data_IF_580778852585
#
_entry.id   IF_580778852585
#
_cell.length_a   1.000
_cell.length_b   1.000
_cell.length_c   1.000
_cell.angle_alpha   90.00
_cell.angle_beta   90.00
_cell.angle_gamma   90.00
#
_symmetry.space_group_name_H-M   'P 1'
#
loop_
_entity.id
_entity.type
_entity.pdbx_description
1 polymer ?
#
# COMPACT_ATOMS: atom_id res chain seq x y z
N UNK A 1 3.93 14.47 8.51
CA UNK A 1 5.27 14.19 9.32
C UNK A 1 5.55 12.91 9.00
N UNK A 2 6.72 12.59 8.73
CA UNK A 2 7.09 11.44 8.20
C UNK A 2 7.38 10.21 8.89
N UNK A 3 6.82 8.97 9.10
CA UNK A 3 7.09 8.22 9.86
C UNK A 3 8.66 7.38 9.85
N UNK A 4 9.72 7.75 9.28
CA UNK A 4 10.38 7.01 8.94
C UNK A 4 11.14 7.08 10.06
N UNK A 5 12.33 5.89 10.49
CA UNK A 5 13.19 6.09 11.63
C UNK A 5 14.81 6.66 10.71
N UNK A 6 14.94 8.35 11.25
CA UNK A 6 15.69 8.47 10.25
C UNK A 6 17.21 7.96 10.68
N UNK A 7 17.58 7.60 12.39
CA UNK A 7 18.77 7.22 12.58
C UNK A 7 18.33 5.70 13.48
N UNK A 8 18.79 5.32 13.04
CA UNK A 8 18.89 3.54 13.59
C UNK A 8 19.83 3.59 14.52
N UNK A 9 19.98 3.14 15.48
CA UNK A 9 21.63 3.01 16.49
C UNK A 9 22.38 1.35 15.87
N UNK A 10 21.65 0.60 15.04
CA UNK A 10 22.65 -0.62 14.56
C UNK A 10 23.22 -0.10 12.55
N UNK A 11 21.61 0.34 12.07
CA UNK A 11 21.67 0.42 10.78
C UNK A 11 21.97 2.23 10.27
N UNK A 12 22.77 2.85 11.23
CA UNK A 12 23.26 4.08 10.92
C UNK A 12 21.73 5.56 10.50
N UNK A 13 22.26 6.09 9.91
CA UNK A 13 21.45 7.37 9.33
C UNK A 13 20.89 6.94 7.77
N UNK A 14 19.63 7.18 7.66
CA UNK A 14 18.98 6.84 6.24
C UNK A 14 19.15 7.74 5.11
N UNK A 15 20.33 8.50 5.41
CA UNK A 15 20.66 9.76 4.47
C UNK A 15 21.45 9.22 3.33
N UNK A 16 21.93 8.02 2.76
CA UNK A 16 22.04 7.26 2.19
C UNK A 16 21.47 7.12 0.89
N UNK A 17 19.55 7.24 1.05
CA UNK A 17 18.70 6.63 0.09
C UNK A 17 18.25 7.35 -1.12
N UNK A 18 18.22 7.08 -2.42
CA UNK A 18 17.48 7.75 -3.32
C UNK A 18 15.87 7.60 -2.92
N UNK A 19 15.86 9.07 -3.00
CA UNK A 19 14.49 9.35 -2.93
C UNK A 19 13.63 8.77 -4.78
N UNK A 20 12.67 8.46 -4.69
CA UNK A 20 11.77 8.75 -5.81
C UNK A 20 10.58 8.72 -6.15
N UNK A 21 9.92 9.59 -6.50
CA UNK A 21 8.44 9.99 -6.97
C UNK A 21 7.55 8.97 -7.86
N UNK A 22 6.32 9.04 -6.98
CA UNK A 22 5.19 8.05 -7.37
C UNK A 22 3.87 8.80 -7.04
N UNK A 23 2.93 8.36 -7.81
CA UNK A 23 1.33 9.05 -7.19
C UNK A 23 0.37 7.64 -6.66
N UNK A 24 -0.28 8.29 -5.38
CA UNK A 24 -1.50 7.34 -4.79
C UNK A 24 -2.96 8.11 -5.02
N UNK A 25 -3.50 7.60 -5.97
CA UNK A 25 -5.10 7.96 -5.86
C UNK A 25 -4.97 9.58 -6.79
N UNK A 26 -3.87 9.52 -7.52
CA UNK A 26 -3.63 10.87 -8.10
C UNK A 26 -3.10 11.64 -7.33
N UNK A 27 -2.48 11.87 -5.78
CA UNK A 27 -1.56 12.51 -4.76
C UNK A 27 -0.25 11.74 -5.20
N UNK A 28 0.55 13.14 -5.26
CA UNK A 28 2.30 12.61 -5.03
C UNK A 28 2.23 12.43 -4.23
N UNK A 29 3.33 10.84 -4.31
CA UNK A 29 3.95 10.37 -2.51
C UNK A 29 5.58 10.35 -3.27
N UNK A 30 6.55 10.03 -1.86
CA UNK A 30 7.58 9.76 -2.09
C UNK A 30 7.85 8.95 -1.45
N UNK A 31 8.66 7.80 -2.36
CA UNK A 31 9.43 6.58 -2.16
C UNK A 31 10.89 6.39 -1.50
N UNK A 32 11.77 5.55 -0.98
CA UNK A 32 12.95 5.39 -1.47
C UNK A 32 13.19 4.17 -2.26
N UNK A 33 14.18 4.17 -3.08
CA UNK A 33 14.40 3.24 -3.68
C UNK A 33 14.67 1.98 -2.89
N UNK A 34 14.31 1.31 -3.71
CA UNK A 34 14.45 -0.25 -3.27
C UNK A 34 13.84 -1.04 -1.91
N UNK A 35 12.78 0.15 -1.34
CA UNK A 35 11.62 0.12 -0.41
C UNK A 35 10.58 -0.89 -1.18
N UNK A 36 9.15 -1.45 -0.66
CA UNK A 36 8.11 -1.80 -0.72
C UNK A 36 6.83 -0.81 -0.81
N UNK A 37 6.06 -1.12 -1.94
CA UNK A 37 4.96 0.12 -1.68
C UNK A 37 3.93 0.44 -0.62
N UNK A 38 3.98 -1.26 -0.19
CA UNK A 38 3.53 -0.68 1.26
C UNK A 38 4.04 0.03 2.23
N UNK A 39 5.65 -0.35 2.70
CA UNK A 39 6.56 1.24 3.15
C UNK A 39 6.65 2.40 2.76
N UNK A 40 6.14 2.77 1.29
CA UNK A 40 6.54 3.89 0.63
C UNK A 40 4.58 4.73 1.05
N UNK A 41 3.78 3.85 1.43
CA UNK A 41 2.71 4.54 1.17
C UNK A 41 2.73 4.78 3.09
N UNK A 42 3.26 4.26 3.49
CA UNK A 42 3.12 4.02 5.24
C UNK A 42 4.17 5.51 5.80
N UNK A 43 5.18 5.59 4.85
CA UNK A 43 5.56 6.53 5.46
C UNK A 43 5.23 8.44 5.00
N UNK A 44 4.30 7.81 3.90
CA UNK A 44 3.16 9.10 3.46
C UNK A 44 2.05 9.04 4.50
N UNK A 45 1.99 8.27 5.03
CA UNK A 45 0.48 8.27 6.34
C UNK A 45 -0.44 7.61 5.81
N UNK A 46 -0.45 6.74 4.70
CA UNK A 46 -1.27 6.16 3.76
C UNK A 46 -1.66 4.64 4.91
N UNK A 47 -2.32 5.03 5.60
CA UNK A 47 -2.85 3.48 6.43
C UNK A 47 -4.08 2.57 5.48
N UNK A 48 -4.88 3.11 4.74
CA UNK A 48 -6.09 2.06 3.93
C UNK A 48 -5.10 1.98 2.46
N UNK A 49 -5.08 1.31 2.37
CA UNK A 49 -4.92 0.57 0.66
C UNK A 49 -5.96 -0.31 0.05
N UNK A 50 -7.13 -0.41 0.72
CA UNK A 50 -8.62 -1.14 -0.19
C UNK A 50 -9.86 -0.99 1.04
N UNK A 51 -10.86 -1.25 0.42
CA UNK A 51 -11.49 -1.85 1.56
C UNK A 51 -12.08 -2.95 1.53
N UNK A 52 -12.94 -3.60 2.65
CA UNK A 52 -13.57 -4.75 2.54
C UNK A 52 -14.70 -4.66 1.43
N UNK A 53 -14.83 -6.39 0.74
CA UNK A 53 -15.63 -5.70 -0.52
C UNK A 53 -17.73 -5.72 0.39
N UNK A 54 -17.84 -6.28 1.39
CA UNK A 54 -19.08 -6.56 1.56
C UNK A 54 -19.05 -5.36 2.89
N UNK A 55 -18.29 -5.21 3.84
CA UNK A 55 -18.28 -3.79 5.27
C UNK A 55 -18.24 -2.87 4.72
N UNK A 56 -17.21 -2.81 3.37
CA UNK A 56 -16.18 -1.44 3.67
C UNK A 56 -15.09 -0.78 4.52
N UNK A 57 -14.90 -1.92 5.60
CA UNK A 57 -14.01 -1.70 6.32
C UNK A 57 -12.70 -1.36 5.65
N UNK A 58 -11.66 -0.45 6.24
CA UNK A 58 -10.43 -0.74 5.46
C UNK A 58 -9.93 -1.41 6.03
N UNK A 59 -8.74 -1.48 4.90
CA UNK A 59 -7.80 -3.10 5.24
C UNK A 59 -6.33 -2.64 4.31
N UNK A 60 -5.15 -2.87 4.72
CA UNK A 60 -4.14 -2.68 4.71
C UNK A 60 -3.19 -3.80 5.24
N UNK A 61 -1.63 -3.09 5.05
CA UNK A 61 -0.80 -4.33 5.10
C UNK A 61 -1.48 -5.54 6.42
N UNK A 62 -1.28 -6.40 6.71
CA UNK A 62 -1.59 -7.51 7.91
C UNK A 62 -0.40 -8.29 8.33
N UNK A 63 -0.09 -9.09 7.11
CA UNK A 63 0.93 -10.21 6.99
C UNK A 63 2.60 -9.52 6.94
N UNK A 64 2.16 -8.14 6.03
CA UNK A 64 3.92 -8.01 5.33
C UNK A 64 4.31 -9.42 4.53
N UNK A 65 4.21 -10.19 4.79
CA UNK A 65 4.87 -11.76 3.75
C UNK A 65 4.15 -12.03 2.74
N UNK A 66 3.35 -11.36 2.67
CA UNK A 66 2.68 -11.46 0.96
C UNK A 66 1.44 -12.74 0.65
N UNK A 67 0.72 -13.16 2.15
CA UNK A 67 0.30 -13.91 2.34
C UNK A 67 -1.17 -13.56 2.25
N UNK A 68 -1.55 -13.04 3.19
CA UNK A 68 -3.48 -12.38 3.48
C UNK A 68 -3.63 -11.87 2.20
N UNK A 69 -3.40 -10.98 1.15
CA UNK A 69 -3.55 -10.25 0.55
C UNK A 69 -4.17 -9.01 0.60
N UNK A 70 -4.57 -8.92 2.12
CA UNK A 70 -5.23 -7.08 2.62
C UNK A 70 -4.61 -6.09 1.79
N UNK A 71 -3.02 -6.28 1.56
CA UNK A 71 -2.77 -5.04 1.03
C UNK A 71 -2.53 -4.50 -0.31
N UNK A 72 -3.29 -5.16 -0.95
CA UNK A 72 -3.66 -5.32 -2.38
C UNK A 72 -3.72 -3.71 -3.10
N UNK A 73 -3.31 -3.38 -4.18
CA UNK A 73 -3.37 -2.45 -4.67
C UNK A 73 -3.59 -2.38 -6.58
N UNK A 74 -4.19 -1.43 -7.10
CA UNK A 74 -3.50 -1.57 -8.52
C UNK A 74 -2.79 -0.45 -8.67
N UNK A 75 -1.46 -1.26 -9.53
CA UNK A 75 0.17 -0.96 -10.08
C UNK A 75 -0.24 -0.85 -11.60
N UNK A 76 0.31 0.94 -12.04
CA UNK A 76 0.08 0.53 -13.29
C UNK A 76 -1.18 0.10 -14.25
N UNK A 77 -2.41 0.26 -13.80
CA UNK A 77 -3.42 -0.56 -14.42
C UNK A 77 -3.62 -2.03 -14.03
N UNK A 78 -2.88 -2.67 -13.57
CA UNK A 78 -2.51 -4.26 -12.92
C UNK A 78 -3.52 -3.92 -11.97
N UNK A 79 -4.26 -4.73 -11.84
CA UNK A 79 -5.39 -4.92 -10.49
C UNK A 79 -4.84 -5.65 -9.43
N UNK A 80 -4.87 -5.90 -7.95
CA UNK A 80 -4.60 -7.40 -7.28
C UNK A 80 -2.96 -7.51 -6.81
N UNK A 81 -2.60 -6.30 -7.18
CA UNK A 81 -0.96 -6.16 -6.84
C UNK A 81 -0.54 -6.36 -5.23
N UNK A 82 0.20 -7.12 -4.37
CA UNK A 82 0.64 -7.26 -3.33
C UNK A 82 1.68 -5.87 -3.16
N UNK A 83 1.95 -4.84 -2.39
CA UNK A 83 1.87 -3.49 -2.07
C UNK A 83 3.20 -4.01 -1.15
N UNK A 84 2.57 -5.17 -0.30
CA UNK A 84 4.18 -5.59 0.93
C UNK A 84 5.34 -6.32 -0.10
N UNK A 85 5.11 -6.91 -1.33
CA UNK A 85 6.23 -7.57 -2.20
C UNK A 85 6.75 -7.13 -2.91
N UNK A 86 6.23 -6.05 -3.94
CA UNK A 86 6.23 -5.14 -4.69
C UNK A 86 7.36 -3.77 -4.50
N UNK A 87 8.02 -3.99 -5.18
CA UNK A 87 8.94 -2.61 -4.84
C UNK A 87 8.68 -1.55 -5.67
N UNK A 88 9.00 -0.18 -4.86
CA UNK A 88 8.98 1.26 -5.38
C UNK A 88 9.33 1.54 -6.64
N UNK A 89 8.67 2.17 -8.01
CA UNK A 89 9.30 2.79 -9.13
C UNK A 89 9.33 4.01 -8.94
N UNK A 90 9.72 4.47 -9.76
CA UNK A 90 9.69 6.37 -10.15
C UNK A 90 8.52 6.33 -11.55
N UNK A 91 7.69 7.33 -11.22
CA UNK A 91 6.57 7.68 -12.18
C UNK A 91 5.71 6.54 -11.58
N UNK A 92 5.62 5.81 -10.67
CA UNK A 92 4.81 4.86 -10.51
C UNK A 92 3.18 5.22 -10.02
N UNK A 93 2.38 4.41 -10.43
CA UNK A 93 0.57 5.11 -10.85
C UNK A 93 0.28 3.65 -9.67
N UNK A 94 -0.23 4.07 -8.12
CA UNK A 94 -0.78 3.29 -7.13
C UNK A 94 -1.95 3.92 -7.28
N UNK A 95 -3.13 2.74 -7.63
CA UNK A 95 -4.56 2.95 -6.71
C UNK A 95 -5.30 2.09 -5.88
N UNK A 96 -5.83 3.02 -4.36
CA UNK A 96 -6.55 1.83 -3.43
C UNK A 96 -7.52 1.06 -4.50
N UNK A 97 -7.84 -0.07 -3.87
CA UNK A 97 -9.45 -0.90 -4.01
C UNK A 97 -10.34 -0.56 -3.30
N UNK A 98 -11.32 -0.10 -4.36
CA UNK A 98 -12.43 -0.13 -4.25
C UNK A 98 -13.04 -0.78 -3.62
N UNK A 99 -14.29 -0.98 -3.18
CA UNK A 99 -15.43 -1.72 -2.73
C UNK A 99 -15.90 -2.28 -3.18
N UNK A 100 -15.72 -3.75 -4.06
CA UNK A 100 -16.88 -4.22 -5.32
C UNK A 100 -18.14 -4.85 -4.66
N UNK A 101 -19.12 -4.68 -5.79
CA UNK A 101 -20.56 -5.25 -5.72
C UNK A 101 -20.03 -7.42 -4.92
N UNK A 102 -20.82 -7.39 -4.07
CA UNK A 102 -20.98 -8.37 -3.47
C UNK A 102 -21.96 -9.22 -4.49
N UNK A 103 -22.03 -9.64 -5.42
CA UNK A 103 -23.16 -10.52 -6.22
C UNK A 103 -24.11 -11.44 -5.90
N UNK A 104 -23.25 -12.31 -4.73
CA UNK A 104 -23.80 -13.22 -4.04
C UNK A 104 -24.18 -12.78 -2.20
N UNK A 105 -25.48 -12.13 -2.35
CA UNK A 105 -26.16 -11.58 -1.36
C UNK A 105 -26.69 -13.01 -0.42
N UNK A 106 -26.26 -13.27 0.90
CA UNK A 106 -26.87 -14.17 1.22
C UNK A 106 -28.09 -14.36 1.57
N UNK A 107 -28.88 -14.96 1.08
CA UNK A 107 -30.40 -14.48 1.48
C UNK A 107 -30.21 -14.92 3.13
N UNK A 108 -31.50 -14.25 3.56
CA UNK A 108 -31.55 -14.15 4.97
C UNK A 108 -32.19 -15.38 5.16
N UNK A 109 -31.72 -16.54 5.40
CA UNK A 109 -32.16 -18.15 6.35
C UNK A 109 -32.60 -17.47 7.20
N UNK A 110 -33.95 -17.30 7.09
CA UNK A 110 -35.03 -17.07 8.15
C UNK A 110 -35.39 -18.37 8.61
#
# INVERSE_FOLDING_TARGET
MSNRIIHHPILGNLSNSTTISFTFNGTKCEGIAGETVAASLFANNIRTFRVHEETGAPRSIYCNIGHCFECRVTINGKPNVRACMTVVEDQMVVQSGLQQPTPLKKEDHI
#
